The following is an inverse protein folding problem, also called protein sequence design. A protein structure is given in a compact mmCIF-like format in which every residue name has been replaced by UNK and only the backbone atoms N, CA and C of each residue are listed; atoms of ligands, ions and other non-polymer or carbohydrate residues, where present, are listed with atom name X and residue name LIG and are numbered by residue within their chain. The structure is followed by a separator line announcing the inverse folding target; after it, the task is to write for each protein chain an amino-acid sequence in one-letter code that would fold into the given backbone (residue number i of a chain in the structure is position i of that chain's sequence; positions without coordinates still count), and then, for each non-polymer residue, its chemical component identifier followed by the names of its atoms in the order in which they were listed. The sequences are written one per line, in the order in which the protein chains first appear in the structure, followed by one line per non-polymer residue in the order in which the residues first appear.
data_IF_433257730203
#
_entry.id   IF_433257730203
#
_cell.length_a   1.000
_cell.length_b   1.000
_cell.length_c   1.000
_cell.angle_alpha   90.00
_cell.angle_beta   90.00
_cell.angle_gamma   90.00
#
_symmetry.space_group_name_H-M   'P 1'
#
loop_
_entity.id
_entity.type
_entity.pdbx_description
1 polymer ?
#
# COMPACT_ATOMS: atom_id res chain seq x y z
N UNK A 1 -22.25 3.33 -18.48
CA UNK A 1 -21.54 3.13 -17.34
C UNK A 1 -20.31 2.85 -17.30
N UNK A 2 -19.95 4.11 -16.52
CA UNK A 2 -19.20 4.81 -16.36
C UNK A 2 -17.72 4.28 -15.39
N UNK A 3 -17.02 4.97 -16.10
CA UNK A 3 -15.39 4.49 -16.02
C UNK A 3 -14.73 4.76 -14.82
N UNK A 4 -15.60 4.97 -13.39
CA UNK A 4 -15.07 5.57 -12.61
C UNK A 4 -14.27 4.80 -11.60
N UNK A 5 -14.66 3.04 -11.79
CA UNK A 5 -13.31 2.10 -11.19
C UNK A 5 -11.57 2.52 -11.66
N UNK A 6 -11.18 2.81 -13.02
CA UNK A 6 -10.09 3.16 -12.82
C UNK A 6 -9.45 4.97 -12.94
N UNK A 7 -10.39 5.60 -12.99
CA UNK A 7 -9.88 6.99 -11.94
C UNK A 7 -10.18 6.34 -10.51
N UNK A 8 -10.77 6.04 -10.07
CA UNK A 8 -10.54 5.66 -8.26
C UNK A 8 -9.40 4.79 -8.10
N UNK A 9 -9.27 3.95 -8.96
CA UNK A 9 -7.43 3.17 -8.98
C UNK A 9 -6.25 4.27 -9.52
N UNK A 10 -6.56 4.94 -10.00
CA UNK A 10 -5.23 6.07 -10.74
C UNK A 10 -4.89 6.98 -9.56
N UNK A 11 -6.46 7.50 -8.65
CA UNK A 11 -6.16 8.34 -7.69
C UNK A 11 -5.29 7.54 -6.34
N UNK A 12 -5.99 6.24 -6.13
CA UNK A 12 -5.24 5.38 -5.06
C UNK A 12 -3.72 4.77 -5.65
N UNK A 13 -3.07 4.99 -6.94
CA UNK A 13 -2.18 5.31 -7.09
C UNK A 13 -0.90 6.50 -7.32
N UNK A 14 -1.88 7.85 -7.25
CA UNK A 14 -1.30 8.66 -6.80
C UNK A 14 -1.29 8.64 -5.13
N UNK A 15 -2.13 8.64 -4.90
CA UNK A 15 -1.60 8.78 -3.38
C UNK A 15 -0.35 8.30 -2.80
N UNK A 16 -0.48 6.87 -3.33
CA UNK A 16 0.67 5.74 -2.64
C UNK A 16 1.86 6.56 -3.36
N UNK A 17 2.25 6.99 -4.21
CA UNK A 17 3.23 7.78 -4.99
C UNK A 17 3.48 9.19 -4.03
N UNK A 18 2.28 9.68 -3.54
CA UNK A 18 2.59 10.75 -2.60
C UNK A 18 3.00 10.70 -1.19
N UNK A 19 2.98 9.64 -0.65
CA UNK A 19 3.14 8.53 0.62
C UNK A 19 4.77 8.63 0.69
N UNK A 20 4.78 7.21 -0.73
CA UNK A 20 6.07 7.33 -0.64
C UNK A 20 7.09 8.41 -0.90
N UNK A 21 6.85 9.08 -1.82
CA UNK A 21 7.66 10.44 -1.65
C UNK A 21 8.30 10.92 -0.90
N UNK A 22 7.14 11.24 0.42
CA UNK A 22 7.40 12.19 1.12
C UNK A 22 7.81 11.61 2.01
N UNK A 23 7.50 10.36 2.14
CA UNK A 23 8.31 9.48 3.35
C UNK A 23 9.73 9.61 2.79
N UNK A 24 10.33 9.15 1.36
CA UNK A 24 11.55 9.34 1.31
C UNK A 24 12.09 10.99 1.53
N UNK A 25 11.78 12.20 1.02
CA UNK A 25 11.89 13.30 1.15
C UNK A 25 11.67 13.58 3.31
N UNK A 26 11.11 13.43 3.56
CA UNK A 26 11.03 13.50 5.49
C UNK A 26 11.79 12.99 6.01
N UNK A 27 12.12 11.60 5.84
CA UNK A 27 12.70 10.88 6.69
C UNK A 27 13.61 9.52 5.92
N UNK A 28 14.43 9.77 5.04
CA UNK A 28 15.16 8.77 4.15
C UNK A 28 15.96 7.55 5.03
N UNK A 29 16.51 8.46 6.22
CA UNK A 29 17.35 7.50 7.23
C UNK A 29 15.83 6.17 7.71
N UNK A 30 14.95 6.43 8.07
CA UNK A 30 13.60 5.66 8.40
C UNK A 30 13.73 4.31 7.47
N UNK A 31 13.35 4.99 5.88
CA UNK A 31 13.01 3.92 5.11
C UNK A 31 14.13 3.28 4.73
N UNK A 32 15.50 3.70 4.99
CA UNK A 32 16.96 2.64 4.54
C UNK A 32 16.57 1.90 5.70
N UNK A 33 15.75 1.92 7.34
CA UNK A 33 16.26 0.83 8.36
C UNK A 33 15.13 0.09 7.62
N UNK A 34 13.66 0.73 7.43
CA UNK A 34 12.89 -0.03 7.09
C UNK A 34 13.62 -1.40 6.07
N UNK A 35 13.57 -0.85 4.99
CA UNK A 35 14.21 -1.60 3.51
C UNK A 35 14.99 -3.04 4.29
N UNK A 36 16.38 -2.35 5.23
CA UNK A 36 17.40 -3.65 6.17
C UNK A 36 16.50 -4.15 6.76
N UNK A 37 15.47 -4.37 7.30
CA UNK A 37 14.38 -4.74 8.31
C UNK A 37 13.77 -5.45 7.10
N UNK A 38 13.49 -5.46 6.15
CA UNK A 38 12.62 -6.31 5.07
C UNK A 38 13.92 -7.04 4.96
N UNK A 39 15.32 -7.17 3.94
CA UNK A 39 15.93 -7.89 3.54
C UNK A 39 16.64 -8.68 4.66
N UNK A 40 16.07 -8.40 5.79
CA UNK A 40 16.71 -9.81 7.13
C UNK A 40 15.85 -10.64 7.35
N UNK A 41 14.01 -10.03 6.76
CA UNK A 41 13.02 -10.69 7.22
C UNK A 41 12.91 -11.94 6.80
N UNK A 42 13.17 -12.92 6.91
CA UNK A 42 12.75 -14.39 5.65
C UNK A 42 11.51 -14.24 5.26
N UNK A 43 11.07 -14.76 3.69
CA UNK A 43 10.59 -14.77 2.80
C UNK A 43 8.79 -15.42 3.13
N UNK A 44 9.38 -15.88 4.31
CA UNK A 44 7.68 -16.92 4.60
C UNK A 44 6.77 -15.77 4.95
N UNK A 45 7.29 -15.19 6.33
CA UNK A 45 6.63 -14.09 6.85
C UNK A 45 6.07 -12.51 6.19
N UNK A 46 7.43 -12.30 4.94
CA UNK A 46 7.34 -11.37 4.04
C UNK A 46 5.79 -11.44 3.45
N UNK A 47 5.86 -12.73 2.51
CA UNK A 47 4.68 -13.31 2.26
C UNK A 47 3.26 -13.26 2.62
N UNK A 48 3.11 -13.56 4.33
CA UNK A 48 2.36 -13.65 5.02
C UNK A 48 1.96 -12.22 5.34
N UNK A 49 2.47 -11.58 5.66
CA UNK A 49 2.14 -10.10 5.75
C UNK A 49 1.92 -9.07 4.56
N UNK A 50 2.28 -9.30 3.17
CA UNK A 50 1.91 -8.94 2.13
C UNK A 50 0.77 -9.21 1.47
N UNK A 51 0.25 -10.71 1.88
CA UNK A 51 -0.97 -11.34 1.13
C UNK A 51 -1.84 -10.91 2.63
N UNK A 52 -1.82 -10.78 3.50
CA UNK A 52 -2.44 -9.94 4.78
C UNK A 52 -2.82 -8.70 4.47
N UNK A 53 -2.29 -7.62 3.93
CA UNK A 53 -2.01 -6.13 3.61
C UNK A 53 -2.74 -6.31 2.46
N UNK A 54 -3.00 -7.17 1.37
CA UNK A 54 -3.34 -7.30 0.17
C UNK A 54 -5.29 -7.31 0.27
N UNK A 55 -4.76 -8.57 1.09
CA UNK A 55 -6.55 -9.26 1.86
C UNK A 55 -7.09 -7.97 2.33
N UNK A 56 -6.47 -7.42 3.61
CA UNK A 56 -6.94 -6.62 4.09
C UNK A 56 -7.67 -4.73 3.54
N UNK A 57 -6.57 -4.37 2.28
CA UNK A 57 -7.00 -3.52 1.69
C UNK A 57 -8.20 -3.98 0.69
N UNK A 58 -8.29 -5.27 0.21
CA UNK A 58 -9.04 -5.29 -0.91
C UNK A 58 -10.40 -5.43 0.28
N UNK A 59 -10.43 -5.84 1.44
CA UNK A 59 -11.76 -5.77 2.32
C UNK A 59 -12.13 -4.25 2.52
N UNK A 60 -11.19 -3.04 2.58
CA UNK A 60 -11.80 -2.26 2.98
C UNK A 60 -12.21 -1.40 2.18
N UNK A 61 -11.45 -1.73 0.69
CA UNK A 61 -11.95 -1.11 -0.48
C UNK A 61 -13.32 -1.28 -0.92
N UNK A 62 -13.74 -2.60 -0.82
CA UNK A 62 -15.01 -3.42 -0.58
C UNK A 62 -15.98 -2.43 0.31
N UNK A 63 -15.60 -2.55 1.77
CA UNK A 63 -16.31 -1.88 2.80
C UNK A 63 -16.67 -0.65 2.17
N UNK A 64 -15.74 -0.01 2.19
CA UNK A 64 -15.85 1.81 1.90
C UNK A 64 -17.00 2.04 0.39
N UNK A 65 -16.68 1.05 -0.76
CA UNK A 65 -17.64 0.82 -2.04
C UNK A 65 -18.46 0.34 -2.19
N UNK A 66 -19.01 -0.33 -1.12
CA UNK A 66 -20.60 -0.88 -0.67
C UNK A 66 -21.58 0.46 -0.26
N UNK A 67 -21.85 0.83 -1.29
CA UNK A 67 -23.26 2.22 -0.69
C UNK A 67 -23.77 0.98 0.42
N UNK A 68 -24.21 1.20 1.26
CA UNK A 68 -25.36 1.11 1.68
C UNK A 68 -27.11 1.20 1.31
#
# INVERSE_FOLDING_TARGET
MRSIAFADFLIGLGILFVLEGLMFAASPNWMRKAMKSVITTPDNILRAVGIGSAVAGLVLIWVIRRPI
#
